data_IF_390322436841
#
_entry.id   IF_390322436841
#
_cell.length_a   1.000
_cell.length_b   1.000
_cell.length_c   1.000
_cell.angle_alpha   90.00
_cell.angle_beta   90.00
_cell.angle_gamma   90.00
#
_symmetry.space_group_name_H-M   'P 1'
#
loop_
_entity.id
_entity.type
_entity.pdbx_description
1 polymer ?
#
# COMPACT_ATOMS: atom_id res chain seq x y z
N UNK A 1 -1.33 22.90 15.20
CA UNK A 1 -0.73 21.68 14.79
C UNK A 1 -0.43 20.21 15.73
N UNK A 2 -1.16 18.96 15.48
CA UNK A 2 -0.58 18.39 16.20
C UNK A 2 0.18 17.69 17.24
N UNK A 3 1.42 18.12 16.50
CA UNK A 3 2.94 17.91 17.22
C UNK A 3 3.06 19.14 18.04
N UNK A 4 2.33 20.51 18.74
CA UNK A 4 2.15 21.20 19.28
C UNK A 4 1.76 21.05 20.86
N UNK A 5 0.77 19.93 20.37
CA UNK A 5 -0.18 19.30 21.46
C UNK A 5 0.17 17.91 21.96
N UNK A 6 0.62 17.55 21.29
CA UNK A 6 1.82 15.94 21.74
C UNK A 6 2.84 15.59 20.49
N UNK A 7 4.38 16.37 20.74
CA UNK A 7 5.44 15.87 19.74
C UNK A 7 5.40 14.66 19.80
N UNK A 8 4.64 12.98 20.37
CA UNK A 8 5.12 11.67 20.14
C UNK A 8 4.46 11.50 19.47
N UNK A 9 3.00 12.56 18.76
CA UNK A 9 2.25 11.32 17.97
C UNK A 9 2.76 11.31 16.79
N UNK A 10 2.38 10.31 15.88
CA UNK A 10 2.66 9.85 14.80
C UNK A 10 1.99 10.33 13.57
N UNK A 11 2.04 11.28 12.58
CA UNK A 11 1.48 11.09 11.30
C UNK A 11 2.13 10.36 10.48
N UNK A 12 1.02 9.80 9.80
CA UNK A 12 0.73 9.31 8.46
C UNK A 12 0.84 10.46 7.18
N UNK A 13 1.47 10.14 6.66
CA UNK A 13 1.03 10.71 5.00
C UNK A 13 -0.65 10.04 5.14
N UNK A 14 -1.14 11.02 3.93
CA UNK A 14 -2.19 10.45 3.44
C UNK A 14 -2.36 8.97 2.39
N UNK A 15 -2.67 7.68 2.25
CA UNK A 15 -2.67 6.51 1.91
C UNK A 15 -3.20 7.13 0.42
N UNK A 16 -1.86 6.69 -0.56
CA UNK A 16 -2.04 7.33 -1.93
C UNK A 16 -3.27 6.09 -2.59
N UNK A 17 -4.08 6.41 -3.59
CA UNK A 17 -5.14 5.16 -3.90
C UNK A 17 -4.04 4.45 -4.97
N UNK A 18 -3.93 3.18 -5.39
CA UNK A 18 -2.89 3.40 -6.12
C UNK A 18 -3.60 2.87 -7.95
N UNK A 19 -3.15 4.21 -8.45
CA UNK A 19 -3.55 4.09 -10.05
C UNK A 19 -2.56 4.24 -11.03
N UNK A 20 -2.47 3.99 -12.24
CA UNK A 20 -2.00 4.12 -13.49
C UNK A 20 -2.16 5.08 -14.26
N UNK A 21 -3.41 5.93 -13.92
CA UNK A 21 -3.62 6.73 -14.63
C UNK A 21 -2.54 7.71 -15.25
N UNK A 22 -1.98 8.26 -16.25
CA UNK A 22 -1.05 8.92 -16.54
C UNK A 22 -1.28 10.51 -15.87
N UNK A 23 -0.37 11.57 -15.98
CA UNK A 23 0.09 12.71 -15.54
C UNK A 23 -1.17 13.51 -16.81
N UNK A 24 -2.11 14.24 -15.98
CA UNK A 24 -3.43 15.40 -16.66
C UNK A 24 -4.39 14.64 -16.90
N UNK A 25 -4.51 12.43 -16.86
CA UNK A 25 -5.96 11.94 -16.46
C UNK A 25 -6.80 12.88 -15.99
N UNK A 26 -8.10 12.81 -16.32
CA UNK A 26 -9.37 13.33 -15.33
C UNK A 26 -9.69 12.09 -14.26
N UNK A 27 -9.01 10.69 -14.49
CA UNK A 27 -9.75 9.59 -13.88
C UNK A 27 -8.59 9.46 -12.27
N UNK A 28 -7.36 10.28 -12.48
CA UNK A 28 -6.41 9.98 -11.60
C UNK A 28 -5.38 10.79 -11.89
N UNK A 29 -4.40 10.84 -11.09
CA UNK A 29 -2.63 10.65 -11.08
C UNK A 29 -1.94 9.26 -11.01
N UNK A 30 -1.18 8.51 -11.26
CA UNK A 30 0.09 7.71 -10.92
C UNK A 30 0.04 8.22 -9.57
N UNK A 31 0.23 7.09 -8.73
CA UNK A 31 1.14 7.26 -6.85
C UNK A 31 1.99 7.85 -6.79
N UNK A 32 2.49 7.00 -7.84
CA UNK A 32 4.36 7.11 -7.74
C UNK A 32 4.50 8.63 -7.88
N UNK A 33 3.96 8.80 -9.27
CA UNK A 33 3.60 10.88 -9.42
C UNK A 33 3.40 11.54 -8.64
N UNK A 34 2.42 10.94 -7.83
CA UNK A 34 2.02 12.07 -7.17
C UNK A 34 2.95 12.26 -5.68
N UNK A 35 3.54 10.73 -5.30
CA UNK A 35 4.55 10.75 -4.27
C UNK A 35 5.22 11.83 -4.31
N UNK A 36 6.37 12.06 -6.07
CA UNK A 36 7.21 12.60 -6.32
C UNK A 36 6.69 14.06 -6.12
N UNK A 37 5.53 14.50 -6.67
CA UNK A 37 4.87 16.00 -7.05
C UNK A 37 4.90 16.48 -5.16
N UNK A 38 4.17 14.94 -4.41
CA UNK A 38 4.07 15.72 -2.82
C UNK A 38 5.99 15.89 -2.30
N UNK A 39 6.41 15.12 -2.59
CA UNK A 39 7.85 15.54 -2.32
C UNK A 39 8.48 16.54 -2.94
N UNK A 40 8.55 17.48 -4.08
CA UNK A 40 8.65 18.23 -4.76
C UNK A 40 8.05 19.72 -4.01
N UNK A 41 7.23 19.48 -3.33
CA UNK A 41 5.68 20.62 -2.72
C UNK A 41 6.46 20.57 -1.20
N UNK A 42 7.27 19.95 -0.89
CA UNK A 42 7.65 19.67 0.63
C UNK A 42 6.97 19.47 1.88
N UNK A 43 5.94 18.20 1.05
CA UNK A 43 5.68 17.11 2.55
C UNK A 43 6.48 16.32 3.25
N UNK A 44 7.58 15.79 2.76
CA UNK A 44 8.48 15.23 3.69
C UNK A 44 8.46 16.11 4.99
N UNK A 45 8.27 17.14 5.28
CA UNK A 45 8.62 17.74 6.66
C UNK A 45 6.77 17.50 7.31
N UNK A 46 6.13 16.86 6.71
CA UNK A 46 4.31 16.83 7.66
C UNK A 46 4.44 15.79 7.47
N UNK A 47 4.86 14.70 7.54
CA UNK A 47 4.85 13.16 7.92
C UNK A 47 5.77 12.23 8.77
N UNK A 48 5.74 11.73 9.65
CA UNK A 48 6.34 10.90 10.32
C UNK A 48 6.49 9.44 9.32
N UNK A 49 5.28 9.14 8.68
CA UNK A 49 5.09 7.73 8.14
C UNK A 49 4.47 7.79 6.96
N UNK A 50 4.78 6.92 5.95
CA UNK A 50 4.37 6.77 4.78
C UNK A 50 2.82 5.71 4.90
N UNK A 51 1.93 6.28 4.31
CA UNK A 51 0.87 5.00 4.31
C UNK A 51 0.92 4.25 3.23
N UNK A 52 0.62 3.25 2.92
CA UNK A 52 0.51 2.63 1.56
C UNK A 52 -0.99 1.71 1.55
N UNK A 53 -1.68 1.63 0.04
CA UNK A 53 -2.73 0.80 -0.08
C UNK A 53 -1.36 -0.12 -1.18
N UNK A 54 -1.59 -1.61 -0.76
CA UNK A 54 -0.91 -2.64 -1.56
C UNK A 54 -2.07 -3.64 -1.82
N UNK A 55 -3.18 -3.17 -2.52
CA UNK A 55 -3.32 -4.23 -3.77
C UNK A 55 -2.56 -4.83 -4.58
N UNK A 56 -2.72 -6.56 -4.38
CA UNK A 56 -2.28 -6.52 -5.11
C UNK A 56 -2.86 -7.47 -6.94
N UNK A 57 -3.87 -7.10 -6.69
CA UNK A 57 -4.92 -7.60 -7.66
C UNK A 57 -5.28 -9.18 -7.79
N UNK A 58 -4.25 -9.59 -9.22
CA UNK A 58 -4.58 -11.08 -9.10
C UNK A 58 -3.02 -11.44 -9.25
N UNK A 59 -1.71 -10.41 -9.34
CA UNK A 59 -0.65 -10.84 -9.39
C UNK A 59 -0.20 -11.69 -7.76
N UNK A 60 1.04 -12.60 -8.15
CA UNK A 60 1.64 -13.23 -7.26
C UNK A 60 2.31 -12.06 -6.61
N UNK A 61 2.08 -12.95 -4.70
CA UNK A 61 2.55 -11.67 -4.01
C UNK A 61 4.71 -11.49 -4.38
N UNK A 62 5.14 -12.59 -4.83
CA UNK A 62 6.62 -12.50 -5.48
C UNK A 62 6.98 -11.78 -7.12
N UNK A 63 5.55 -11.51 -7.36
CA UNK A 63 5.99 -10.83 -8.68
C UNK A 63 6.60 -9.32 -8.78
N UNK A 64 7.98 -9.02 -9.29
CA UNK A 64 8.69 -8.07 -8.97
C UNK A 64 8.04 -6.70 -9.00
N UNK A 65 8.41 -5.68 -8.74
CA UNK A 65 7.80 -4.51 -8.31
C UNK A 65 8.01 -3.86 -9.75
N UNK A 66 6.61 -3.23 -10.41
CA UNK A 66 6.43 -2.58 -11.31
C UNK A 66 5.89 -1.15 -11.41
N UNK A 67 6.52 -0.53 -12.13
CA UNK A 67 5.53 1.34 -12.81
C UNK A 67 4.55 1.27 -13.18
N UNK A 68 3.96 -0.10 -14.33
CA UNK A 68 2.95 -0.06 -14.71
C UNK A 68 1.93 -0.71 -15.18
N UNK A 69 2.29 -1.74 -13.50
CA UNK A 69 1.01 -2.59 -12.79
C UNK A 69 0.83 -1.93 -11.32
N UNK A 70 -0.22 -2.47 -11.00
CA UNK A 70 -0.48 -2.74 -9.21
C UNK A 70 -0.71 -4.13 -8.79
N UNK A 71 0.67 -4.09 -8.30
CA UNK A 71 0.86 -4.93 -7.58
C UNK A 71 1.14 -4.77 -5.99
N UNK A 72 1.63 -6.08 -5.21
CA UNK A 72 1.93 -5.92 -3.83
C UNK A 72 3.09 -5.47 -3.55
N UNK A 73 4.34 -5.50 -4.56
CA UNK A 73 5.54 -5.27 -4.85
C UNK A 73 5.52 -4.13 -5.06
N UNK A 74 4.72 -3.29 -5.92
CA UNK A 74 4.89 -1.76 -5.91
C UNK A 74 5.47 -1.05 -4.96
N UNK A 75 4.80 -1.46 -3.60
CA UNK A 75 4.87 -0.70 -2.35
C UNK A 75 6.73 -0.35 -2.04
N UNK A 76 7.37 -0.94 -2.97
CA UNK A 76 9.15 -0.80 -3.11
C UNK A 76 9.63 0.03 -3.73
N UNK A 77 8.82 0.81 -5.11
CA UNK A 77 8.54 1.44 -5.38
C UNK A 77 8.69 2.87 -4.89
N UNK A 78 7.21 3.37 -3.83
CA UNK A 78 6.97 3.82 -3.30
C UNK A 78 7.93 4.38 -2.05
N UNK A 79 8.78 3.23 -1.55
CA UNK A 79 9.64 3.00 -0.39
C UNK A 79 11.15 3.81 -1.60
N UNK A 80 11.19 3.18 -2.81
CA UNK A 80 12.27 3.93 -3.31
C UNK A 80 12.50 5.38 -3.15
N UNK A 81 11.29 5.67 -3.97
CA UNK A 81 10.69 7.60 -4.05
C UNK A 81 11.29 8.20 -2.72
N UNK A 82 10.70 7.98 -1.34
CA UNK A 82 11.04 8.18 -0.15
C UNK A 82 13.05 8.38 0.12
N UNK A 83 12.56 7.08 -0.19
CA UNK A 83 14.97 7.51 0.20
C UNK A 83 15.29 8.14 -0.75
N UNK A 84 15.07 8.38 -1.93
CA UNK A 84 15.40 9.77 -2.94
C UNK A 84 15.20 11.05 -2.64
N UNK A 85 13.87 11.42 -2.24
CA UNK A 85 14.18 12.38 -1.47
C UNK A 85 14.13 12.53 0.28
N UNK A 86 15.49 11.88 0.60
CA UNK A 86 16.01 11.38 2.09
C UNK A 86 15.58 11.44 3.09
N UNK A 87 14.06 10.51 3.11
CA UNK A 87 13.76 10.34 4.15
C UNK A 87 14.15 8.47 4.17
N UNK A 88 14.85 8.03 3.86
CA UNK A 88 15.38 6.76 4.10
C UNK A 88 15.13 6.42 5.62
N UNK A 89 15.36 7.15 6.34
CA UNK A 89 15.22 6.52 7.93
C UNK A 89 13.95 7.20 8.29
N UNK A 90 12.41 6.98 7.35
CA UNK A 90 11.23 7.11 8.08
C UNK A 90 11.09 5.64 7.50
N UNK A 91 9.68 5.35 8.37
CA UNK A 91 9.35 3.88 8.04
C UNK A 91 8.01 4.27 7.23
N UNK A 92 7.53 2.74 6.75
CA UNK A 92 5.93 3.34 6.54
C UNK A 92 5.18 2.25 6.96
N UNK A 93 3.81 2.23 6.75
CA UNK A 93 2.40 1.17 6.97
C UNK A 93 2.03 0.62 5.90
N UNK A 94 1.71 -0.20 5.65
CA UNK A 94 0.75 -0.90 4.85
C UNK A 94 -0.54 -1.02 5.76
N UNK A 95 -1.76 0.04 5.42
CA UNK A 95 -2.70 0.95 5.83
C UNK A 95 -3.98 -0.83 5.05
N UNK A 96 -4.12 -0.68 4.15
CA UNK A 96 -4.89 -1.56 3.48
C UNK A 96 -3.64 -2.65 1.94
N UNK A 97 -4.28 -3.68 2.07
CA UNK A 97 -3.64 -4.35 1.41
C UNK A 97 -4.34 -5.93 1.36
N UNK A 98 -3.86 -6.49 0.26
CA UNK A 98 -4.30 -7.89 -0.12
C UNK A 98 -4.93 -8.11 -1.17
N UNK A 99 -5.90 -9.13 -1.87
CA UNK A 99 -6.16 -9.82 -3.13
C UNK A 99 -8.08 -10.08 -2.79
N UNK A 100 -8.91 -9.69 -3.55
CA UNK A 100 -9.98 -9.92 -3.74
C UNK A 100 -10.74 -11.21 -4.41
N UNK A 101 -11.36 -12.32 -3.97
CA UNK A 101 -11.45 -13.39 -4.50
C UNK A 101 -12.81 -13.51 -5.16
N UNK A 102 -13.76 -12.51 -5.10
CA UNK A 102 -15.22 -12.42 -5.55
C UNK A 102 -15.28 -12.64 -7.03
N UNK A 103 -16.23 -13.79 -7.53
CA UNK A 103 -15.91 -14.03 -9.10
C UNK A 103 -16.73 -12.81 -9.75
N UNK A 104 -17.15 -11.80 -9.49
CA UNK A 104 -17.47 -10.55 -10.05
C UNK A 104 -16.20 -9.60 -10.35
N UNK A 105 -15.28 -9.84 -9.86
CA UNK A 105 -14.26 -8.82 -9.70
C UNK A 105 -13.31 -8.56 -10.35
N UNK A 106 -12.75 -8.12 -11.55
CA UNK A 106 -12.39 -8.34 -12.34
C UNK A 106 -10.93 -8.76 -12.42
N UNK A 107 -10.10 -8.42 -11.45
CA UNK A 107 -8.99 -8.65 -10.76
C UNK A 107 -9.00 -9.86 -9.65
N UNK A 108 -10.20 -10.61 -9.41
CA UNK A 108 -10.41 -10.97 -8.58
C UNK A 108 -8.80 -13.06 -8.73
N UNK A 109 -8.63 -13.05 -7.21
CA UNK A 109 -7.98 -14.90 -7.55
C UNK A 109 -8.81 -15.42 -6.77
N UNK A 110 -8.41 -16.88 -6.95
CA UNK A 110 -9.27 -17.93 -6.37
C UNK A 110 -8.91 -17.29 -4.94
N UNK A 111 -9.97 -17.84 -3.73
CA UNK A 111 -10.25 -18.58 -2.83
C UNK A 111 -8.78 -18.77 -1.94
N UNK A 112 -8.29 -19.93 -2.82
CA UNK A 112 -7.06 -20.97 -1.79
C UNK A 112 -5.99 -19.96 -2.11
N UNK A 113 -6.18 -18.57 -3.38
CA UNK A 113 -4.87 -18.16 -3.86
C UNK A 113 -4.82 -17.06 -2.82
N UNK A 114 -5.87 -16.43 -2.69
CA UNK A 114 -6.13 -15.26 -1.30
C UNK A 114 -5.45 -15.81 -0.24
N UNK A 115 -5.69 -16.63 0.21
CA UNK A 115 -5.10 -17.51 1.31
C UNK A 115 -3.71 -17.64 1.49
N UNK A 116 -2.84 -18.18 0.07
CA UNK A 116 -1.83 -18.37 -0.16
C UNK A 116 -0.59 -16.86 -0.37
N UNK A 117 -1.23 -15.93 -0.85
CA UNK A 117 -0.69 -14.89 -1.27
C UNK A 117 -0.62 -14.02 0.00
N UNK A 118 -1.90 -13.70 0.35
CA UNK A 118 -1.84 -13.18 1.67
C UNK A 118 -0.56 -13.88 2.72
N UNK A 119 -0.67 -15.02 2.93
CA UNK A 119 0.68 -15.95 3.98
C UNK A 119 2.01 -15.35 3.33
N UNK A 120 2.19 -14.95 2.26
CA UNK A 120 3.27 -14.89 1.48
C UNK A 120 3.92 -13.52 1.79
N UNK A 121 2.54 -12.38 1.39
CA UNK A 121 2.92 -11.30 1.47
C UNK A 121 3.28 -10.46 3.27
N UNK A 122 2.90 -11.50 4.07
CA UNK A 122 3.18 -10.81 5.08
C UNK A 122 4.57 -12.03 5.74
N UNK A 123 5.26 -13.19 4.77
CA UNK A 123 6.26 -13.40 5.01
C UNK A 123 7.29 -12.31 4.60
N UNK A 124 7.02 -11.74 3.49
CA UNK A 124 7.90 -10.68 2.60
C UNK A 124 7.82 -9.60 3.64
N UNK A 125 6.92 -8.61 4.09
CA UNK A 125 6.70 -7.90 5.06
C UNK A 125 7.93 -8.23 6.10
N UNK A 126 7.75 -9.21 6.64
CA UNK A 126 8.52 -9.22 7.98
C UNK A 126 10.14 -10.14 7.53
N UNK A 127 10.66 -10.06 6.42
CA UNK A 127 12.01 -11.03 6.44
C UNK A 127 12.38 -10.10 4.88
N UNK A 128 11.61 -9.28 4.15
CA UNK A 128 12.36 -8.45 2.90
C UNK A 128 11.84 -7.17 3.54
N UNK A 129 11.34 -6.48 3.86
CA UNK A 129 10.64 -4.95 4.20
C UNK A 129 11.11 -4.80 5.06
N UNK A 130 12.74 -4.55 6.06
CA UNK A 130 13.12 -3.85 7.22
C UNK A 130 12.54 -2.56 7.58
N UNK A 131 11.96 -1.75 6.53
CA UNK A 131 11.21 -0.02 6.55
C UNK A 131 10.27 -0.65 6.85
N UNK A 132 9.11 -1.38 7.00
CA UNK A 132 7.54 -1.43 7.11
C UNK A 132 7.39 -1.69 8.95
N UNK A 133 6.70 -1.19 9.32
CA UNK A 133 6.16 -1.07 10.41
C UNK A 133 5.22 -2.14 10.76
N UNK A 134 3.86 -1.96 9.74
CA UNK A 134 2.78 -2.91 9.85
C UNK A 134 2.13 -3.17 8.50
N UNK A 135 1.74 -4.35 8.52
CA UNK A 135 0.32 -4.85 7.13
C UNK A 135 -0.64 -4.96 7.69
N UNK A 136 -1.52 -3.98 7.18
CA UNK A 136 -2.74 -3.96 7.47
C UNK A 136 -3.81 -4.65 6.30
N UNK A 137 -4.61 -5.81 6.09
CA UNK A 137 -5.21 -6.38 5.40
C UNK A 137 -6.31 -6.05 5.01
N UNK A 138 -7.25 -5.31 3.71
CA UNK A 138 -8.38 -5.47 3.63
C UNK A 138 -9.54 -6.09 3.41
N UNK A 139 -10.35 -6.98 3.94
CA UNK A 139 -10.08 -7.27 5.04
C UNK A 139 -10.40 -8.64 5.39
N UNK A 140 -10.05 -9.18 6.64
CA UNK A 140 -9.70 -10.34 7.31
C UNK A 140 -10.97 -11.26 7.36
N UNK A 141 -11.71 -10.41 8.45
CA UNK A 141 -13.03 -10.71 8.14
C UNK A 141 -14.23 -9.50 8.79
N UNK A 142 -15.33 -9.79 8.47
CA UNK A 142 -16.64 -8.63 9.26
C UNK A 142 -16.81 -9.08 10.42
N UNK A 143 -17.62 -8.39 11.29
CA UNK A 143 -18.41 -8.83 12.43
C UNK A 143 -19.26 -9.19 12.44
N UNK A 144 -20.18 -9.25 11.01
CA UNK A 144 -21.17 -9.68 10.55
C UNK A 144 -21.09 -10.91 9.63
N UNK A 145 -22.19 -12.18 9.48
CA UNK A 145 -21.92 -13.32 8.38
C UNK A 145 -22.54 -12.61 7.46
N UNK A 146 -21.83 -12.73 6.54
CA UNK A 146 -21.28 -12.35 5.07
C UNK A 146 -22.91 -13.17 4.27
N UNK A 147 -23.20 -14.52 4.61
CA UNK A 147 -23.93 -15.71 4.10
C UNK A 147 -23.42 -15.81 2.29
N UNK A 148 -21.97 -15.69 2.40
CA UNK A 148 -21.20 -16.08 0.97
C UNK A 148 -20.60 -17.14 1.14
N UNK A 149 -19.22 -17.30 0.19
CA UNK A 149 -18.33 -18.54 0.27
C UNK A 149 -17.31 -18.22 1.42
N UNK A 150 -17.19 -16.88 1.98
CA UNK A 150 -16.18 -16.54 3.11
C UNK A 150 -16.84 -16.43 4.40
N UNK A 151 -18.17 -17.50 4.81
CA UNK A 151 -18.54 -17.89 5.97
C UNK A 151 -18.35 -19.37 6.00
#
# INVERSE_FOLDING_TARGET
MIKAANPAVQVLAGALAPTLAPPGSEFGVNDLDFLQAMYNAGAGSYFDILAIHAYGWHFDPDSPPDSEVINFRRSELLREIMVLNGDGDKRAMITEGGWNDHPRWTRAVRPAQRIAYTLRAYEIAQREWDWLDALCLWVFRFPWDQNSYQD
#
